data_IF_201719355737
#
_entry.id   IF_201719355737
#
_cell.length_a   1.000
_cell.length_b   1.000
_cell.length_c   1.000
_cell.angle_alpha   90.00
_cell.angle_beta   90.00
_cell.angle_gamma   90.00
#
_symmetry.space_group_name_H-M   'P 1'
#
loop_
_entity.id
_entity.type
_entity.pdbx_description
1 polymer ?
#
# COMPACT_ATOMS: atom_id res chain seq x y z
N UNK A 1 -51.10 -20.09 37.20
CA UNK A 1 -49.92 -19.85 37.41
C UNK A 1 -48.98 -20.54 36.88
N UNK A 2 -48.98 -21.20 35.87
CA UNK A 2 -48.16 -22.43 35.63
C UNK A 2 -47.50 -22.10 34.47
N UNK A 3 -47.57 -20.99 33.23
CA UNK A 3 -46.95 -20.42 32.23
C UNK A 3 -45.63 -19.53 32.03
N UNK A 4 -45.62 -18.74 33.38
CA UNK A 4 -44.45 -18.11 33.72
C UNK A 4 -43.26 -18.81 34.09
N UNK A 5 -42.84 -20.35 34.56
CA UNK A 5 -41.65 -20.54 34.73
C UNK A 5 -40.82 -20.89 33.78
N UNK A 6 -41.50 -21.55 32.66
CA UNK A 6 -40.73 -22.03 31.50
C UNK A 6 -40.41 -20.85 30.75
N UNK A 7 -41.17 -19.70 31.15
CA UNK A 7 -40.09 -18.19 29.91
C UNK A 7 -39.58 -18.23 30.65
N UNK A 8 -39.02 -18.05 31.87
CA UNK A 8 -38.40 -17.51 32.86
C UNK A 8 -36.89 -18.07 32.49
N UNK A 9 -37.26 -19.45 32.71
CA UNK A 9 -36.17 -20.82 32.25
C UNK A 9 -35.06 -20.42 31.51
N UNK A 10 -36.33 -19.90 30.11
CA UNK A 10 -36.12 -19.67 28.74
C UNK A 10 -34.92 -18.48 28.86
N UNK A 11 -35.13 -17.74 29.82
CA UNK A 11 -34.95 -16.02 29.50
C UNK A 11 -33.35 -16.36 30.15
N UNK A 12 -33.07 -17.13 31.67
CA UNK A 12 -32.03 -17.08 31.75
C UNK A 12 -30.88 -17.77 31.37
N UNK A 13 -31.32 -19.12 30.34
CA UNK A 13 -30.71 -19.74 29.69
C UNK A 13 -30.16 -18.97 28.98
N UNK A 14 -31.00 -18.25 27.96
CA UNK A 14 -29.96 -16.74 27.01
C UNK A 14 -29.52 -16.29 27.61
N UNK A 15 -29.80 -15.73 28.70
CA UNK A 15 -28.56 -14.71 29.39
C UNK A 15 -27.63 -15.40 29.99
N UNK A 16 -27.49 -16.74 30.55
CA UNK A 16 -26.18 -17.54 30.60
C UNK A 16 -25.68 -17.86 29.34
N UNK A 17 -26.04 -18.02 28.05
CA UNK A 17 -25.40 -18.37 27.02
C UNK A 17 -24.51 -17.26 25.96
N UNK A 18 -25.60 -15.83 26.20
CA UNK A 18 -24.59 -15.43 25.95
C UNK A 18 -23.64 -14.37 26.54
N UNK A 19 -23.58 -14.49 27.83
CA UNK A 19 -22.59 -14.34 28.89
C UNK A 19 -21.72 -15.18 28.67
N UNK A 20 -21.42 -16.55 28.49
CA UNK A 20 -20.41 -17.76 28.12
C UNK A 20 -20.13 -17.00 26.39
N UNK A 21 -20.69 -16.98 25.85
CA UNK A 21 -20.95 -16.56 24.13
C UNK A 21 -19.51 -15.42 24.32
N UNK A 22 -19.97 -14.42 25.10
CA UNK A 22 -19.25 -13.30 25.32
C UNK A 22 -18.13 -13.25 25.98
N UNK A 23 -17.66 -13.95 26.79
CA UNK A 23 -16.73 -14.49 27.31
C UNK A 23 -15.44 -15.25 26.46
N UNK A 24 -15.95 -15.80 25.94
CA UNK A 24 -15.38 -16.83 24.59
C UNK A 24 -14.80 -15.88 23.67
N UNK A 25 -15.68 -15.35 22.68
CA UNK A 25 -15.32 -13.90 21.85
C UNK A 25 -14.57 -13.05 22.72
N UNK A 26 -14.41 -12.62 23.82
CA UNK A 26 -13.17 -11.97 24.34
C UNK A 26 -12.21 -12.77 24.68
N UNK A 27 -12.37 -13.92 25.01
CA UNK A 27 -10.60 -14.82 24.80
C UNK A 27 -10.13 -14.90 23.52
N UNK A 28 -10.79 -15.00 22.40
CA UNK A 28 -10.73 -14.83 20.91
C UNK A 28 -10.05 -13.54 20.39
N UNK A 29 -10.10 -12.29 21.42
CA UNK A 29 -9.27 -11.26 21.47
C UNK A 29 -8.16 -11.05 22.12
N UNK A 30 -7.43 -12.64 22.63
CA UNK A 30 -5.94 -12.61 22.65
C UNK A 30 -5.57 -11.97 21.65
N UNK A 31 -5.63 -10.55 21.08
CA UNK A 31 -3.94 -9.47 20.55
C UNK A 31 -3.10 -10.59 20.70
N UNK A 32 -2.46 -11.18 19.85
CA UNK A 32 -0.93 -11.53 19.75
C UNK A 32 -0.04 -10.29 20.05
N UNK A 33 0.06 -10.33 21.59
CA UNK A 33 1.16 -9.18 21.78
C UNK A 33 2.73 -10.09 22.15
N UNK A 34 3.36 -8.96 21.72
CA UNK A 34 4.88 -9.82 21.46
C UNK A 34 5.29 -9.60 23.19
N UNK A 35 5.71 -10.94 23.14
CA UNK A 35 6.46 -11.54 24.43
C UNK A 35 7.76 -11.23 24.82
N UNK A 36 8.28 -10.75 25.83
CA UNK A 36 9.54 -10.85 26.34
C UNK A 36 10.67 -12.23 25.28
N UNK A 37 10.16 -12.88 25.78
CA UNK A 37 10.90 -14.32 25.04
C UNK A 37 11.13 -14.24 23.61
N UNK A 38 9.98 -13.51 22.87
CA UNK A 38 9.54 -13.66 21.50
C UNK A 38 10.71 -12.39 20.77
N UNK A 39 10.58 -11.49 21.75
CA UNK A 39 11.73 -10.15 21.50
C UNK A 39 13.35 -10.84 21.76
N UNK A 40 13.21 -11.20 22.23
CA UNK A 40 14.78 -11.71 22.57
C UNK A 40 14.79 -12.91 21.32
N UNK A 41 13.81 -13.62 21.09
CA UNK A 41 14.42 -14.55 19.92
C UNK A 41 14.52 -13.87 18.74
N UNK A 42 13.88 -13.00 18.60
CA UNK A 42 13.75 -11.76 17.31
C UNK A 42 15.28 -11.40 17.11
N UNK A 43 15.10 -10.82 18.05
CA UNK A 43 16.82 -9.99 18.19
C UNK A 43 18.18 -10.62 18.27
N UNK A 44 18.13 -12.45 18.52
CA UNK A 44 18.96 -13.02 18.14
C UNK A 44 19.11 -13.52 16.61
N UNK A 45 18.37 -13.21 15.91
CA UNK A 45 18.49 -13.47 14.46
C UNK A 45 19.32 -13.17 13.77
N UNK A 46 20.12 -13.77 13.04
CA UNK A 46 21.20 -13.47 12.35
C UNK A 46 20.53 -13.27 10.55
N UNK A 47 20.76 -12.42 10.09
CA UNK A 47 20.52 -11.91 8.50
C UNK A 47 21.78 -12.20 7.92
N UNK A 48 22.62 -13.22 6.99
CA UNK A 48 23.13 -13.67 6.33
C UNK A 48 23.59 -12.48 5.33
N UNK A 49 22.72 -12.03 4.55
CA UNK A 49 22.58 -10.76 3.53
C UNK A 49 21.81 -9.45 3.81
N UNK A 50 22.31 -8.41 4.57
CA UNK A 50 21.30 -7.57 4.92
C UNK A 50 20.84 -6.73 3.83
N UNK A 51 21.81 -7.02 2.62
CA UNK A 51 21.32 -6.11 0.76
C UNK A 51 20.24 -7.00 0.10
N UNK A 52 20.58 -8.39 0.15
CA UNK A 52 19.60 -9.38 -0.26
C UNK A 52 18.31 -9.99 0.61
N UNK A 53 18.36 -10.19 1.52
CA UNK A 53 17.48 -11.37 2.07
C UNK A 53 16.55 -9.91 2.59
N UNK A 54 15.36 -9.84 1.71
CA UNK A 54 14.14 -9.21 1.68
C UNK A 54 13.39 -10.21 2.30
N UNK A 55 13.04 -11.51 2.30
CA UNK A 55 11.89 -12.17 3.06
C UNK A 55 13.04 -13.49 3.20
N UNK A 56 12.40 -13.56 4.99
CA UNK A 56 13.07 -14.86 5.27
C UNK A 56 12.60 -15.08 6.46
N UNK A 57 12.41 -16.95 6.66
CA UNK A 57 11.76 -17.51 8.06
C UNK A 57 12.85 -17.81 9.06
N UNK A 58 12.63 -17.15 10.17
CA UNK A 58 13.93 -17.91 11.14
C UNK A 58 13.35 -18.18 12.20
N UNK A 59 13.68 -19.00 13.31
CA UNK A 59 13.16 -19.46 14.64
C UNK A 59 11.97 -18.82 14.98
N UNK A 60 11.18 -19.85 13.91
CA UNK A 60 9.31 -19.51 14.23
C UNK A 60 8.83 -18.06 13.67
N UNK A 61 9.78 -16.84 13.39
CA UNK A 61 9.33 -15.50 12.71
C UNK A 61 9.93 -15.59 11.15
N UNK A 62 8.86 -14.70 10.71
CA UNK A 62 8.56 -14.30 9.26
C UNK A 62 9.49 -13.10 9.12
N UNK A 63 10.27 -12.84 8.64
CA UNK A 63 11.35 -11.28 8.78
C UNK A 63 10.87 -10.81 7.00
N UNK A 64 10.14 -9.80 6.83
CA UNK A 64 9.88 -9.35 5.92
C UNK A 64 10.67 -7.81 5.76
N UNK A 65 10.99 -7.37 4.69
CA UNK A 65 11.37 -5.92 4.20
C UNK A 65 10.58 -5.12 4.49
N UNK A 66 10.60 -4.16 4.99
CA UNK A 66 9.93 -2.96 4.99
C UNK A 66 9.38 -2.14 3.97
N UNK A 67 8.62 -2.54 3.30
CA UNK A 67 7.81 -1.74 1.72
C UNK A 67 8.89 -2.19 0.91
N UNK A 68 9.85 -3.09 1.17
CA UNK A 68 10.70 -3.78 0.27
C UNK A 68 12.22 -2.72 0.19
N UNK A 69 11.54 -2.03 0.85
CA UNK A 69 12.68 -0.15 1.01
C UNK A 69 14.13 -0.77 0.98
N UNK A 70 15.10 -0.34 0.62
CA UNK A 70 16.61 -0.18 0.72
C UNK A 70 17.17 0.14 1.95
N UNK A 71 18.12 -0.09 2.15
CA UNK A 71 18.88 0.45 3.22
C UNK A 71 19.08 2.26 3.55
N UNK A 72 18.69 2.55 5.02
CA UNK A 72 18.67 4.15 5.16
C UNK A 72 20.12 3.92 5.54
N UNK A 73 20.89 4.63 4.25
CA UNK A 73 22.22 5.38 4.50
C UNK A 73 22.35 6.61 5.05
N UNK A 74 22.87 6.78 5.67
CA UNK A 74 23.48 7.96 6.65
C UNK A 74 25.21 8.43 5.92
N UNK A 75 25.48 9.28 5.73
CA UNK A 75 26.98 9.86 5.92
C UNK A 75 27.22 11.61 6.55
N UNK A 76 27.54 10.71 7.76
CA UNK A 76 27.68 12.27 8.72
C UNK A 76 29.10 12.57 8.36
N UNK A 77 29.37 13.77 8.50
CA UNK A 77 30.90 14.30 8.78
C UNK A 77 32.07 13.69 9.00
N UNK A 78 31.65 12.93 10.19
CA UNK A 78 32.91 11.83 10.39
C UNK A 78 33.42 10.75 9.78
N UNK A 79 32.59 10.96 8.56
CA UNK A 79 33.53 9.84 7.25
C UNK A 79 32.48 8.64 7.89
N UNK A 80 31.69 8.08 8.37
CA UNK A 80 31.17 7.04 8.90
C UNK A 80 29.73 6.60 8.21
N UNK A 81 30.29 5.82 7.10
CA UNK A 81 28.53 5.60 6.44
C UNK A 81 28.06 4.29 7.66
N UNK A 82 26.54 4.62 8.19
CA UNK A 82 25.86 3.76 8.74
C UNK A 82 24.39 3.84 8.12
N UNK A 83 24.17 2.81 7.84
CA UNK A 83 22.89 1.62 7.28
C UNK A 83 21.97 1.41 8.30
N UNK A 84 20.72 1.17 8.12
CA UNK A 84 19.43 0.97 8.72
C UNK A 84 18.57 0.43 8.07
N UNK A 85 18.12 -0.64 8.11
CA UNK A 85 17.66 -2.03 7.38
C UNK A 85 15.97 -2.16 8.53
N UNK A 86 14.93 -2.24 7.76
CA UNK A 86 13.95 -2.47 8.57
C UNK A 86 13.26 -3.59 7.88
N UNK A 87 12.65 -4.02 8.79
CA UNK A 87 11.99 -5.63 8.73
C UNK A 87 10.37 -5.36 9.59
N UNK A 88 9.22 -5.71 8.94
CA UNK A 88 8.27 -6.75 9.65
C UNK A 88 8.16 -7.57 10.05
N UNK A 89 7.84 -7.93 11.64
CA UNK A 89 8.27 -9.11 11.95
C UNK A 89 7.00 -10.15 12.03
N UNK A 90 6.50 -11.03 11.39
CA UNK A 90 5.39 -11.75 11.42
C UNK A 90 5.73 -13.47 12.58
N UNK A 91 4.81 -13.98 12.98
CA UNK A 91 4.53 -15.27 13.75
C UNK A 91 4.79 -16.11 11.81
N UNK A 92 5.20 -17.19 11.95
CA UNK A 92 5.66 -18.18 11.28
C UNK A 92 4.41 -18.71 11.26
N UNK A 93 3.70 -19.42 12.37
CA UNK A 93 2.22 -20.39 12.75
C UNK A 93 0.99 -19.17 11.81
N UNK A 94 0.63 -18.07 11.98
CA UNK A 94 -0.46 -17.21 11.95
C UNK A 94 -0.01 -16.14 11.25
N UNK A 95 0.81 -15.69 10.38
CA UNK A 95 1.35 -14.47 10.17
C UNK A 95 1.10 -13.26 10.86
N UNK A 96 0.76 -13.55 12.04
CA UNK A 96 0.37 -12.09 12.33
C UNK A 96 1.35 -11.35 12.76
N UNK A 97 1.59 -9.90 12.62
CA UNK A 97 2.54 -8.98 12.44
C UNK A 97 2.55 -8.43 14.35
N UNK A 98 3.69 -8.50 14.65
CA UNK A 98 4.02 -8.60 15.76
C UNK A 98 4.93 -6.92 16.26
N UNK A 99 5.39 -6.81 15.42
CA UNK A 99 6.30 -5.37 15.37
C UNK A 99 7.81 -5.42 14.26
N UNK A 100 8.28 -4.52 14.26
CA UNK A 100 9.06 -3.69 13.84
C UNK A 100 10.85 -4.63 14.28
N UNK A 101 11.90 -4.81 13.32
CA UNK A 101 12.98 -5.16 13.21
C UNK A 101 14.06 -4.05 13.07
N UNK A 102 14.29 -3.18 13.51
CA UNK A 102 15.28 -2.24 12.92
C UNK A 102 17.16 -2.94 13.02
N UNK A 103 17.82 -3.01 12.41
CA UNK A 103 19.36 -3.68 12.40
C UNK A 103 19.89 -2.32 11.44
N UNK A 104 20.88 -1.93 12.28
CA UNK A 104 21.81 -0.99 11.99
C UNK A 104 22.89 -1.40 12.13
N UNK A 105 23.77 -1.69 10.63
CA UNK A 105 25.16 -1.31 10.69
C UNK A 105 25.80 -0.40 10.19
N UNK A 106 27.13 0.00 11.21
CA UNK A 106 28.06 0.34 10.89
C UNK A 106 29.04 0.17 10.38
N UNK A 107 29.69 0.68 8.99
CA UNK A 107 30.03 0.40 8.14
C UNK A 107 31.55 0.34 7.81
N UNK A 108 32.46 1.06 8.79
CA UNK A 108 33.50 1.49 9.24
C UNK A 108 34.23 -0.25 10.66
N UNK A 109 32.84 -0.52 11.09
CA UNK A 109 33.31 -1.43 12.16
C UNK A 109 32.60 -2.90 11.12
N UNK A 110 31.88 -2.86 10.73
CA UNK A 110 30.94 -4.01 9.72
C UNK A 110 30.14 -4.73 11.11
N UNK A 111 30.01 -3.85 12.36
CA UNK A 111 28.94 -4.34 13.30
C UNK A 111 27.27 -4.13 13.48
N UNK A 112 26.78 -5.01 13.47
CA UNK A 112 25.53 -4.86 13.31
C UNK A 112 25.09 -5.05 14.65
N UNK A 113 23.74 -4.51 14.89
CA UNK A 113 23.36 -3.94 15.86
C UNK A 113 21.43 -3.82 15.54
N UNK A 114 21.00 -4.90 16.00
CA UNK A 114 19.41 -5.46 15.94
C UNK A 114 18.81 -5.10 16.83
N UNK A 115 17.95 -4.33 17.00
CA UNK A 115 16.65 -3.17 17.68
C UNK A 115 15.47 -3.85 17.54
N UNK A 116 14.61 -4.66 18.26
CA UNK A 116 13.11 -4.80 18.17
C UNK A 116 12.10 -3.70 18.90
N UNK A 117 10.99 -2.95 17.76
CA UNK A 117 10.47 -2.71 18.35
C UNK A 117 8.85 -3.03 18.41
N UNK A 118 8.83 -3.12 19.50
CA UNK A 118 7.64 -3.84 19.44
C UNK A 118 6.24 -3.30 19.13
N UNK A 119 5.22 -4.15 18.35
CA UNK A 119 3.71 -3.60 17.95
C UNK A 119 3.27 -3.04 19.22
N UNK A 120 1.84 -1.78 18.85
CA UNK A 120 1.04 -1.36 19.87
C UNK A 120 0.57 -2.43 20.86
N UNK A 121 0.12 -3.69 20.70
CA UNK A 121 -0.31 -4.65 21.36
C UNK A 121 0.56 -5.38 22.24
N UNK A 122 2.45 -5.26 21.98
CA UNK A 122 3.05 -5.75 22.86
C UNK A 122 2.95 -5.94 24.17
N UNK A 123 3.52 -6.48 25.32
CA UNK A 123 3.56 -6.88 26.40
C UNK A 123 4.57 -5.30 26.86
N UNK A 124 3.87 -4.67 28.24
CA UNK A 124 5.31 -3.89 28.60
C UNK A 124 6.27 -4.31 29.19
N UNK A 125 6.57 -5.67 29.46
CA UNK A 125 7.97 -6.14 29.35
C UNK A 125 9.05 -6.64 28.24
N UNK A 126 8.12 -6.57 27.12
CA UNK A 126 9.21 -6.27 25.96
C UNK A 126 9.20 -4.57 25.79
N UNK A 127 8.33 -3.67 25.86
CA UNK A 127 8.37 -2.36 25.76
C UNK A 127 9.96 -1.74 26.84
N UNK A 128 9.63 -2.31 27.99
CA UNK A 128 10.82 -2.13 29.09
C UNK A 128 12.41 -2.34 28.16
N UNK A 129 12.06 -3.59 27.55
CA UNK A 129 13.55 -4.44 27.06
C UNK A 129 13.79 -3.38 25.92
N UNK A 130 13.11 -2.94 24.99
CA UNK A 130 13.33 -1.78 23.71
C UNK A 130 13.85 -0.56 24.39
N UNK A 131 12.99 0.11 25.28
CA UNK A 131 13.39 1.17 26.27
C UNK A 131 15.10 1.06 26.94
N UNK A 132 15.44 -0.31 27.10
CA UNK A 132 17.06 -0.72 27.98
C UNK A 132 17.85 -0.65 26.65
N UNK A 133 17.26 -1.52 25.75
CA UNK A 133 18.03 -1.38 24.55
C UNK A 133 18.92 0.04 23.84
N UNK A 134 17.24 0.61 23.75
CA UNK A 134 18.07 2.36 23.38
C UNK A 134 18.93 3.02 24.66
N UNK A 135 18.47 2.80 25.60
CA UNK A 135 19.64 3.00 26.38
C UNK A 135 21.05 2.86 26.81
N UNK A 136 21.00 1.64 26.71
CA UNK A 136 22.14 0.54 26.74
C UNK A 136 22.95 0.01 25.66
N UNK A 137 22.29 0.47 24.51
CA UNK A 137 23.25 0.20 23.42
C UNK A 137 23.22 1.25 22.35
N UNK A 138 21.79 2.22 22.46
CA UNK A 138 21.78 3.48 21.64
C UNK A 138 22.90 4.73 22.04
N UNK A 139 22.94 4.69 23.57
CA UNK A 139 23.98 5.74 23.69
C UNK A 139 25.33 5.64 23.74
N UNK A 140 25.85 4.18 23.60
CA UNK A 140 27.31 3.50 23.72
C UNK A 140 27.66 3.78 21.86
N UNK A 141 26.81 3.23 21.19
CA UNK A 141 27.16 3.66 19.40
C UNK A 141 26.79 5.12 18.79
N UNK A 142 28.08 5.77 18.46
CA UNK A 142 27.85 6.93 17.84
C UNK A 142 27.15 7.29 16.40
N UNK A 143 25.92 7.77 16.91
CA UNK A 143 25.15 8.31 15.64
C UNK A 143 24.05 6.99 15.47
N UNK A 144 23.82 5.92 16.32
CA UNK A 144 22.62 4.89 16.58
C UNK A 144 21.68 5.43 16.39
N UNK A 145 21.29 6.59 17.73
CA UNK A 145 20.14 7.19 18.42
C UNK A 145 19.68 8.09 17.00
N UNK A 146 20.64 8.52 16.31
CA UNK A 146 20.23 10.38 15.92
C UNK A 146 19.48 9.47 13.92
N UNK A 147 20.30 8.32 13.92
CA UNK A 147 20.06 7.48 12.37
C UNK A 147 18.76 7.04 12.91
N UNK A 148 18.67 6.11 14.15
CA UNK A 148 16.90 5.08 14.13
C UNK A 148 16.04 6.46 14.47
N UNK A 149 16.00 7.10 15.00
CA UNK A 149 15.17 8.28 15.51
C UNK A 149 15.01 8.93 14.24
N UNK A 150 15.53 9.40 13.01
CA UNK A 150 15.27 9.85 12.30
C UNK A 150 14.58 8.90 10.85
N UNK A 151 14.71 7.68 11.31
CA UNK A 151 13.95 6.72 10.26
C UNK A 151 12.76 6.52 10.68
N UNK A 152 12.58 6.21 11.63
CA UNK A 152 11.39 6.11 13.10
C UNK A 152 10.41 7.64 12.61
N UNK A 153 10.51 8.83 13.08
CA UNK A 153 10.39 9.45 12.25
C UNK A 153 9.96 10.05 11.08
N UNK A 154 10.73 9.69 9.88
CA UNK A 154 10.32 9.60 8.63
C UNK A 154 9.31 8.62 8.48
N UNK A 155 9.49 7.44 8.82
CA UNK A 155 8.08 6.61 8.81
C UNK A 155 6.87 6.77 9.62
N UNK A 156 6.67 7.36 10.46
CA UNK A 156 5.85 8.15 11.32
C UNK A 156 5.30 9.34 10.34
N UNK A 157 5.89 9.84 9.97
CA UNK A 157 5.87 11.09 9.14
C UNK A 157 4.30 10.55 8.05
N UNK A 158 5.51 9.62 7.23
CA UNK A 158 4.48 8.97 6.39
C UNK A 158 3.17 8.51 6.78
N UNK A 159 3.16 7.78 7.85
CA UNK A 159 1.84 7.40 8.44
C UNK A 159 1.12 8.54 8.51
N UNK A 160 1.50 9.55 8.71
CA UNK A 160 0.40 10.73 9.09
C UNK A 160 0.49 11.39 7.78
N UNK A 161 0.73 11.20 7.44
CA UNK A 161 0.46 12.19 5.70
C UNK A 161 -0.16 10.87 5.11
N UNK A 162 -0.65 10.03 5.72
CA UNK A 162 -1.66 8.86 4.91
C UNK A 162 -1.06 7.85 3.93
N UNK A 163 -0.07 7.70 4.21
CA UNK A 163 1.09 6.56 3.59
C UNK A 163 1.80 7.01 2.22
N UNK A 164 1.19 8.76 1.88
CA UNK A 164 1.84 8.83 0.50
C UNK A 164 3.06 9.64 0.37
N UNK A 165 3.58 10.17 1.30
CA UNK A 165 4.61 11.16 1.46
C UNK A 165 6.14 9.81 1.21
N UNK A 166 6.22 9.90 0.15
CA UNK A 166 7.74 9.52 -0.24
C UNK A 166 8.78 10.67 -0.07
N UNK A 167 9.84 10.26 1.37
CA UNK A 167 11.07 11.44 1.35
C UNK A 167 12.07 10.84 0.43
N UNK A 168 12.43 11.39 -0.40
CA UNK A 168 13.82 11.67 -1.14
C UNK A 168 14.69 11.68 -0.05
N UNK A 169 15.24 10.85 0.34
CA UNK A 169 16.74 10.51 0.39
C UNK A 169 17.23 9.24 0.80
N UNK A 170 18.24 8.39 0.52
CA UNK A 170 18.27 7.17 0.56
C UNK A 170 19.02 6.44 -0.78
N UNK A 171 19.87 6.90 -1.06
CA UNK A 171 20.64 6.64 -2.52
C UNK A 171 20.44 4.16 -2.68
N UNK A 172 19.20 4.21 -3.26
CA UNK A 172 19.09 3.03 -4.45
C UNK A 172 17.86 3.46 -5.26
N UNK A 173 18.48 3.66 -6.18
CA UNK A 173 17.70 3.84 -7.56
C UNK A 173 17.02 2.18 -7.55
N UNK A 174 16.17 2.00 -7.51
CA UNK A 174 15.47 0.50 -8.12
C UNK A 174 14.66 -0.21 -6.89
N UNK A 175 13.40 0.02 -7.09
CA UNK A 175 12.17 -0.68 -6.63
C UNK A 175 11.04 -0.36 -6.28
N UNK A 176 10.97 1.02 -5.68
CA UNK A 176 9.38 1.69 -5.65
C UNK A 176 8.61 2.88 -6.66
N UNK A 177 9.20 2.63 -8.14
CA UNK A 177 8.51 2.90 -9.04
C UNK A 177 7.54 1.72 -9.95
N UNK A 178 7.62 0.51 -9.60
CA UNK A 178 6.55 -0.61 -9.74
C UNK A 178 5.06 -0.26 -9.63
N UNK A 179 4.62 0.37 -8.94
CA UNK A 179 3.58 0.43 -7.97
C UNK A 179 2.26 1.26 -8.71
N UNK A 180 2.54 2.10 -9.44
CA UNK A 180 1.16 3.12 -10.12
C UNK A 180 1.99 2.79 -11.71
N UNK A 181 1.07 1.74 -12.17
CA UNK A 181 1.00 1.51 -13.45
C UNK A 181 -0.01 0.81 -14.38
N UNK A 182 0.29 0.99 -15.32
CA UNK A 182 -0.95 -0.06 -16.73
C UNK A 182 -0.66 -0.50 -17.26
N UNK A 183 -1.78 -1.34 -17.44
CA UNK A 183 -0.88 -2.59 -19.00
C UNK A 183 -0.70 -1.97 -20.26
N UNK A 184 0.26 -2.75 -20.84
CA UNK A 184 1.24 -2.01 -22.40
C UNK A 184 -0.11 -1.36 -23.23
N UNK A 185 -1.28 -2.74 -23.16
CA UNK A 185 -2.14 -2.51 -24.30
C UNK A 185 -3.34 -0.92 -23.43
N UNK A 186 -2.95 -0.14 -22.47
CA UNK A 186 -4.04 0.53 -21.82
C UNK A 186 -3.91 2.02 -22.98
N UNK A 187 -5.34 1.92 -23.20
CA UNK A 187 -5.83 3.02 -24.17
C UNK A 187 -5.71 4.38 -23.28
N UNK A 188 -4.81 5.32 -23.53
CA UNK A 188 -4.50 6.71 -23.40
C UNK A 188 -5.83 7.34 -24.26
N UNK A 189 -6.11 8.52 -24.01
CA UNK A 189 -7.53 9.68 -24.46
C UNK A 189 -6.34 10.69 -25.14
N UNK A 190 -5.80 10.92 -26.32
CA UNK A 190 -5.16 12.21 -26.85
C UNK A 190 -5.77 13.35 -27.13
N UNK A 191 -5.54 14.62 -26.94
CA UNK A 191 -5.55 15.70 -27.48
C UNK A 191 -6.82 15.78 -28.38
N UNK A 192 -6.81 15.31 -29.56
CA UNK A 192 -7.47 15.34 -30.85
C UNK A 192 -9.13 14.16 -30.65
N UNK A 193 -9.00 13.41 -29.09
CA UNK A 193 -10.17 12.88 -28.90
C UNK A 193 -9.60 11.54 -29.59
N UNK A 194 -8.55 11.04 -30.40
CA UNK A 194 -8.19 9.72 -30.55
C UNK A 194 -7.80 8.54 -29.63
N UNK A 195 -7.21 8.09 -29.60
CA UNK A 195 -6.93 6.55 -28.71
C UNK A 195 -5.32 6.24 -29.33
N UNK A 196 -4.31 5.98 -28.47
CA UNK A 196 -3.23 5.60 -28.35
C UNK A 196 -2.72 4.59 -26.60
N UNK A 197 -2.49 3.26 -27.69
CA UNK A 197 -1.70 2.33 -26.41
C UNK A 197 -1.01 3.43 -25.61
N UNK A 198 -0.80 3.77 -24.67
CA UNK A 198 0.36 3.79 -23.23
C UNK A 198 1.75 3.70 -23.84
N UNK A 199 2.21 2.37 -24.02
CA UNK A 199 3.60 1.72 -24.71
C UNK A 199 3.83 2.35 -25.69
N UNK A 200 3.24 3.17 -26.63
CA UNK A 200 3.20 3.70 -27.87
C UNK A 200 3.46 5.39 -27.68
N UNK A 201 3.50 6.00 -26.35
CA UNK A 201 3.47 7.15 -26.11
C UNK A 201 5.08 8.04 -26.22
N UNK A 202 5.36 8.97 -26.45
CA UNK A 202 6.62 9.26 -25.96
C UNK A 202 6.66 10.54 -25.20
N UNK A 203 8.02 11.19 -24.65
CA UNK A 203 7.87 12.65 -24.04
C UNK A 203 7.43 13.49 -24.76
N UNK A 204 6.44 14.47 -25.05
CA UNK A 204 6.41 15.57 -25.67
C UNK A 204 4.72 15.18 -26.45
N UNK A 205 4.59 13.84 -26.50
CA UNK A 205 2.78 13.72 -26.64
C UNK A 205 2.01 14.26 -26.06
N UNK A 206 0.98 15.24 -26.76
CA UNK A 206 -0.16 15.43 -25.69
C UNK A 206 -1.29 15.22 -26.04
N UNK A 207 -1.83 14.72 -24.93
CA UNK A 207 -2.61 13.72 -24.25
C UNK A 207 -3.91 15.07 -23.98
N UNK A 208 -5.21 14.10 -23.28
CA UNK A 208 -6.07 14.88 -22.86
C UNK A 208 -5.75 15.06 -21.18
N UNK A 209 -5.76 15.71 -20.47
CA UNK A 209 -5.55 15.90 -18.84
C UNK A 209 -6.45 16.59 -18.23
N UNK A 210 -6.72 16.38 -17.67
CA UNK A 210 -8.02 16.72 -16.43
C UNK A 210 -6.93 17.75 -14.90
N UNK A 211 -8.01 19.50 -15.16
CA UNK A 211 -7.71 19.68 -13.71
C UNK A 211 -8.70 19.88 -12.99
N UNK A 212 -8.60 19.02 -11.66
CA UNK A 212 -9.30 19.22 -10.51
C UNK A 212 -9.91 20.64 -10.12
N UNK A 213 -9.02 21.26 -10.13
CA UNK A 213 -9.65 22.63 -9.73
C UNK A 213 -10.84 23.30 -10.65
N UNK A 214 -10.24 23.48 -11.62
CA UNK A 214 -11.58 23.83 -12.86
C UNK A 214 -12.17 22.76 -13.45
N UNK A 215 -12.26 21.59 -12.94
CA UNK A 215 -13.41 20.24 -13.44
C UNK A 215 -13.43 19.79 -15.29
N UNK A 216 -11.78 20.66 -15.38
CA UNK A 216 -12.12 20.49 -17.27
C UNK A 216 -11.35 19.70 -17.65
N UNK A 217 -11.45 19.36 -19.27
CA UNK A 217 -10.24 18.65 -19.77
C UNK A 217 -9.68 19.42 -20.32
N UNK A 218 -8.07 19.39 -20.69
CA UNK A 218 -7.00 20.71 -20.96
C UNK A 218 -5.84 19.71 -21.79
N UNK A 219 -5.80 19.99 -22.90
CA UNK A 219 -4.64 19.75 -23.52
C UNK A 219 -3.31 19.41 -22.33
N UNK A 220 -2.58 18.14 -22.05
CA UNK A 220 -1.35 18.48 -21.60
C UNK A 220 0.08 17.39 -22.12
N UNK A 221 1.05 17.83 -22.20
CA UNK A 221 2.30 17.01 -22.31
C UNK A 221 2.69 15.86 -21.68
N UNK A 222 2.87 15.02 -21.89
CA UNK A 222 3.51 13.68 -21.64
C UNK A 222 5.36 14.68 -21.13
N UNK A 223 5.82 14.71 -20.03
CA UNK A 223 7.02 14.70 -19.18
C UNK A 223 7.78 13.85 -19.27
N UNK A 224 7.29 12.28 -18.83
CA UNK A 224 8.33 11.32 -18.96
C UNK A 224 7.37 10.13 -18.93
N UNK A 225 7.56 8.50 -19.64
CA UNK A 225 7.23 7.58 -19.53
C UNK A 225 7.91 6.29 -18.85
N UNK A 226 7.69 6.03 -17.63
CA UNK A 226 8.22 5.28 -17.07
C UNK A 226 7.84 3.59 -17.59
N UNK A 227 8.51 2.64 -17.57
CA UNK A 227 8.55 2.07 -18.79
C UNK A 227 8.85 0.64 -17.72
N UNK A 228 8.43 -0.89 -17.04
CA UNK A 228 9.14 -1.54 -16.35
C UNK A 228 8.72 -2.72 -16.90
N UNK A 229 10.01 -3.84 -16.79
CA UNK A 229 9.90 -5.66 -17.33
C UNK A 229 9.97 -6.14 -16.19
N UNK A 230 9.46 -7.02 -16.16
CA UNK A 230 9.68 -8.73 -14.98
C UNK A 230 10.77 -9.08 -15.36
N UNK A 231 11.02 -8.75 -14.71
CA UNK A 231 12.64 -9.94 -14.76
C UNK A 231 12.94 -11.28 -14.25
N UNK A 232 11.80 -11.30 -13.50
CA UNK A 232 11.83 -12.69 -13.14
C UNK A 232 10.82 -13.69 -13.30
N UNK A 233 11.28 -15.22 -13.21
CA UNK A 233 10.38 -16.31 -14.31
C UNK A 233 8.72 -16.59 -13.92
N UNK A 234 8.51 -15.89 -12.33
CA UNK A 234 7.67 -15.97 -11.84
C UNK A 234 6.94 -14.52 -11.50
N UNK A 235 7.44 -13.24 -12.18
CA UNK A 235 6.92 -12.33 -11.75
C UNK A 235 5.98 -11.27 -12.28
N UNK A 236 5.39 -11.66 -12.71
CA UNK A 236 3.91 -11.12 -13.81
C UNK A 236 3.21 -10.19 -12.97
N UNK A 237 3.37 -8.72 -13.39
CA UNK A 237 2.97 -7.91 -12.73
C UNK A 237 1.13 -7.87 -12.61
N UNK A 238 -0.01 -8.30 -11.64
CA UNK A 238 -1.11 -8.30 -11.08
C UNK A 238 -2.04 -6.96 -11.74
N UNK A 239 -3.18 -6.87 -12.21
CA UNK A 239 -4.11 -5.68 -12.63
C UNK A 239 -5.32 -5.85 -12.23
N UNK A 240 -5.40 -4.92 -11.17
CA UNK A 240 -6.93 -4.92 -10.12
C UNK A 240 -7.87 -4.33 -11.82
N UNK A 241 -8.95 -5.24 -11.61
CA UNK A 241 -10.23 -4.21 -12.25
C UNK A 241 -11.44 -3.73 -11.47
N UNK A 242 -11.59 -2.45 -12.03
CA UNK A 242 -12.76 -1.59 -11.43
C UNK A 242 -13.91 -1.79 -13.09
N UNK A 243 -15.26 -2.07 -12.62
CA UNK A 243 -16.14 -2.20 -13.83
C UNK A 243 -16.56 -1.19 -13.53
N UNK A 244 -17.07 0.32 -14.20
CA UNK A 244 -17.48 1.47 -14.42
C UNK A 244 -19.33 1.19 -14.89
N UNK A 245 -20.00 1.70 -14.66
CA UNK A 245 -21.67 1.67 -15.35
C UNK A 245 -21.96 3.66 -15.19
N UNK A 246 -22.93 3.56 -15.85
CA UNK A 246 -23.15 5.43 -16.16
C UNK A 246 -24.36 5.67 -14.79
N UNK A 247 -24.00 6.42 -14.14
CA UNK A 247 -25.12 6.91 -12.92
C UNK A 247 -26.10 7.82 -13.70
N UNK A 248 -26.19 7.91 -14.98
CA UNK A 248 -27.57 9.01 -16.05
C UNK A 248 -28.09 7.45 -17.14
N UNK A 249 -28.22 6.20 -16.82
CA UNK A 249 -29.24 5.99 -17.30
C UNK A 249 -30.69 6.44 -17.58
N UNK A 250 -30.80 7.54 -18.32
CA UNK A 250 -32.64 7.75 -18.72
C UNK A 250 -32.84 7.05 -19.69
N UNK A 251 -33.08 5.82 -19.77
CA UNK A 251 -33.84 5.20 -21.12
C UNK A 251 -35.02 5.44 -20.97
N UNK A 252 -35.61 6.28 -21.85
CA UNK A 252 -36.89 6.66 -22.90
C UNK A 252 -37.04 5.66 -23.91
N UNK A 253 -36.33 4.28 -23.54
CA UNK A 253 -36.30 3.60 -24.85
C UNK A 253 -36.65 2.22 -23.76
N UNK A 254 -37.73 1.33 -24.25
CA UNK A 254 -38.40 -0.27 -24.06
C UNK A 254 -37.58 -1.14 -23.94
N UNK A 255 -36.15 -0.97 -24.83
CA UNK A 255 -35.28 -1.42 -25.20
C UNK A 255 -34.40 -1.75 -24.09
N UNK A 256 -34.66 -2.81 -22.82
CA UNK A 256 -33.47 -2.91 -22.24
C UNK A 256 -31.91 -3.11 -22.59
N UNK A 257 -31.36 -2.63 -23.21
CA UNK A 257 -29.92 -2.87 -23.35
C UNK A 257 -29.23 -2.02 -22.36
N UNK A 258 -29.09 -2.71 -21.41
CA UNK A 258 -27.92 -2.33 -20.18
C UNK A 258 -27.18 -2.37 -20.55
N UNK A 259 -26.25 -1.03 -20.69
CA UNK A 259 -24.86 -0.75 -21.15
C UNK A 259 -24.00 -1.74 -20.74
N UNK A 260 -23.40 -2.13 -21.15
CA UNK A 260 -22.44 -2.97 -20.60
C UNK A 260 -21.64 -2.43 -20.01
N UNK A 261 -21.20 -2.79 -19.02
CA UNK A 261 -19.94 -2.05 -17.23
C UNK A 261 -18.42 -2.27 -18.21
N UNK A 262 -18.01 -1.03 -18.27
CA UNK A 262 -16.39 -0.84 -18.96
C UNK A 262 -15.98 -1.26 -17.60
N UNK A 263 -14.52 -2.06 -18.18
CA UNK A 263 -13.68 -2.14 -17.18
C UNK A 263 -12.42 -1.42 -17.75
N UNK A 264 -11.98 -0.66 -16.36
CA UNK A 264 -10.79 -0.07 -15.81
C UNK A 264 -9.58 -1.14 -15.19
N UNK A 265 -8.42 -1.04 -15.94
CA UNK A 265 -7.37 -1.89 -15.44
C UNK A 265 -6.53 -1.13 -14.83
N UNK A 266 -5.58 -1.38 -13.73
CA UNK A 266 -4.12 -0.56 -13.13
C UNK A 266 -3.67 -1.87 -12.12
N UNK A 267 -2.60 -1.20 -11.54
CA UNK A 267 -2.14 -1.56 -10.27
C UNK A 267 -3.02 -1.15 -9.32
N UNK A 268 -3.01 -2.71 -8.35
CA UNK A 268 -3.76 -1.73 -7.14
C UNK A 268 -3.43 -0.39 -6.53
N UNK A 269 -2.21 -0.26 -6.50
CA UNK A 269 -1.68 1.14 -5.56
C UNK A 269 -1.69 2.45 -6.98
N UNK A 270 -2.03 1.72 -7.85
CA UNK A 270 -2.64 3.44 -8.72
C UNK A 270 -3.32 4.41 -8.53
N UNK A 271 -3.06 5.68 -8.11
CA UNK A 271 -4.12 6.48 -7.70
C UNK A 271 -5.37 7.30 -8.80
N UNK A 272 -6.35 7.15 -8.36
CA UNK A 272 -7.55 7.71 -9.19
C UNK A 272 -8.20 8.55 -8.42
N UNK A 273 -9.06 9.46 -9.17
CA UNK A 273 -9.70 10.49 -9.03
C UNK A 273 -11.47 9.43 -8.77
N UNK A 274 -11.65 10.00 -7.25
CA UNK A 274 -13.40 9.65 -6.95
C UNK A 274 -14.03 10.72 -6.80
N UNK A 275 -15.02 10.69 -6.34
CA UNK A 275 -16.18 11.81 -5.69
C UNK A 275 -15.70 11.76 -4.30
N UNK A 276 -15.06 11.17 -3.46
CA UNK A 276 -14.25 11.38 -2.71
C UNK A 276 -12.94 11.77 -2.77
N UNK A 277 -12.83 11.84 -3.59
CA UNK A 277 -11.16 12.67 -3.28
C UNK A 277 -10.01 11.41 -4.36
N UNK A 278 -8.73 11.58 -3.95
CA UNK A 278 -8.07 10.30 -4.31
C UNK A 278 -8.33 9.40 -3.82
N UNK A 279 -7.35 8.36 -4.00
CA UNK A 279 -7.93 6.83 -3.61
C UNK A 279 -6.84 5.93 -4.42
N UNK A 280 -6.23 4.89 -3.49
CA UNK A 280 -5.54 3.64 -4.64
C UNK A 280 -6.56 3.03 -5.48
N UNK A 281 -6.27 2.83 -6.46
CA UNK A 281 -7.36 2.18 -7.58
C UNK A 281 -7.42 0.63 -7.04
N UNK A 282 -6.93 -0.46 -5.41
CA UNK A 282 -6.90 -1.58 -4.96
C UNK A 282 -8.40 -0.96 -3.77
N UNK A 283 -8.50 0.10 -3.52
CA UNK A 283 -9.07 0.83 -2.18
C UNK A 283 -10.54 0.43 -2.80
N UNK A 284 -10.92 1.33 -4.20
CA UNK A 284 -11.77 1.31 -4.89
C UNK A 284 -13.10 0.23 -4.21
N UNK A 285 -14.28 0.57 -4.07
CA UNK A 285 -15.36 0.01 -3.64
C UNK A 285 -16.56 0.20 -4.91
N UNK A 286 -17.24 -0.93 -4.54
CA UNK A 286 -18.60 -1.08 -5.14
C UNK A 286 -19.18 0.01 -4.77
N UNK A 287 -19.47 0.98 -5.29
CA UNK A 287 -20.86 2.05 -5.00
C UNK A 287 -19.90 3.78 -5.25
N UNK A 288 -18.52 3.63 -5.46
CA UNK A 288 -17.84 4.48 -5.45
C UNK A 288 -18.48 5.59 -6.75
N UNK A 289 -17.89 6.51 -7.20
CA UNK A 289 -17.54 7.63 -8.52
C UNK A 289 -16.86 7.51 -8.61
N UNK A 290 -16.75 7.32 -10.18
CA UNK A 290 -15.36 7.80 -10.89
C UNK A 290 -15.93 8.53 -11.95
N UNK A 291 -14.82 9.45 -12.52
CA UNK A 291 -14.85 9.98 -13.73
C UNK A 291 -14.53 9.41 -15.14
N UNK A 292 -15.14 9.80 -15.61
CA UNK A 292 -15.38 9.19 -17.87
C UNK A 292 -15.62 10.08 -18.77
N UNK A 293 -14.62 10.52 -19.37
CA UNK A 293 -14.49 11.61 -20.29
C UNK A 293 -15.82 11.25 -21.63
N UNK A 294 -16.61 11.67 -21.97
CA UNK A 294 -17.66 11.43 -22.99
C UNK A 294 -17.31 12.56 -24.20
N UNK A 295 -17.10 11.73 -25.32
CA UNK A 295 -16.58 12.68 -26.19
C UNK A 295 -17.90 13.35 -27.05
N UNK A 296 -19.02 12.48 -26.82
CA UNK A 296 -20.23 13.84 -27.54
C UNK A 296 -20.29 15.03 -26.54
N UNK A 297 -19.81 15.09 -25.51
CA UNK A 297 -20.17 16.43 -24.54
C UNK A 297 -19.17 16.95 -24.42
N UNK A 298 -17.94 16.23 -24.82
CA UNK A 298 -16.16 16.94 -24.54
C UNK A 298 -16.23 17.34 -22.58
N UNK A 299 -16.90 16.34 -22.06
CA UNK A 299 -16.94 16.87 -21.10
C UNK A 299 -16.66 15.15 -19.75
N UNK A 300 -16.54 15.56 -18.62
CA UNK A 300 -16.17 14.25 -17.53
C UNK A 300 -17.63 14.00 -17.08
N UNK A 301 -18.44 12.50 -17.29
CA UNK A 301 -19.30 12.21 -16.81
C UNK A 301 -19.48 11.57 -15.56
N UNK A 302 -19.83 11.37 -14.27
CA UNK A 302 -19.84 10.34 -13.10
C UNK A 302 -20.41 9.12 -13.90
N UNK A 303 -19.77 8.16 -13.21
CA UNK A 303 -19.49 6.84 -13.65
C UNK A 303 -19.53 5.71 -11.96
N UNK A 304 -21.11 5.11 -11.92
CA UNK A 304 -20.70 4.03 -10.52
C UNK A 304 -19.62 3.26 -10.71
N UNK A 305 -19.30 2.44 -9.72
CA UNK A 305 -18.30 1.35 -9.56
C UNK A 305 -19.34 0.34 -9.21
N UNK A 306 -19.68 -0.64 -10.31
CA UNK A 306 -20.58 -1.77 -9.96
C UNK A 306 -19.88 -2.75 -9.70
N UNK A 307 -18.52 -3.53 -9.83
CA UNK A 307 -18.12 -4.36 -9.66
C UNK A 307 -16.27 -4.16 -9.51
N UNK A 308 -15.88 -4.88 -8.55
CA UNK A 308 -14.06 -4.41 -8.75
C UNK A 308 -13.56 -6.23 -8.34
N UNK A 309 -12.49 -6.24 -8.71
CA UNK A 309 -11.37 -7.32 -8.83
C UNK A 309 -9.86 -7.23 -8.57
N UNK A 310 -9.70 -7.86 -7.64
CA UNK A 310 -8.39 -7.94 -6.85
C UNK A 310 -6.94 -8.28 -8.16
N UNK A 311 -7.56 -9.29 -9.07
CA UNK A 311 -6.53 -9.57 -10.08
C UNK A 311 -7.17 -10.08 -11.27
N UNK A 312 -7.50 -9.12 -12.15
CA UNK A 312 -8.22 -9.58 -13.66
C UNK A 312 -7.62 -10.44 -14.49
N UNK A 313 -5.72 -9.91 -14.59
CA UNK A 313 -4.90 -10.99 -15.59
C UNK A 313 -3.92 -9.79 -14.61
N UNK A 314 -2.65 -10.98 -15.09
CA UNK A 314 -1.28 -10.20 -15.13
C UNK A 314 -0.55 -9.95 -16.83
N UNK A 315 0.34 -8.76 -16.19
CA UNK A 315 1.09 -9.12 -17.54
C UNK A 315 2.88 -8.45 -17.29
N UNK A 316 3.74 -8.83 -17.90
CA UNK A 316 4.73 -8.95 -18.31
C UNK A 316 5.51 -7.34 -18.04
N UNK A 317 4.95 -6.03 -18.80
CA UNK A 317 5.32 -5.33 -18.49
C UNK A 317 4.35 -4.26 -18.39
N UNK A 318 4.02 -3.08 -17.30
CA UNK A 318 4.03 -2.12 -17.06
C UNK A 318 4.67 -0.25 -17.16
N UNK A 319 3.46 0.33 -17.43
CA UNK A 319 3.91 1.92 -17.92
C UNK A 319 3.37 2.74 -17.18
N UNK A 320 3.64 3.90 -16.90
CA UNK A 320 3.50 5.24 -15.97
C UNK A 320 3.67 6.29 -17.22
N UNK A 321 3.07 7.28 -17.07
CA UNK A 321 2.75 8.58 -17.63
C UNK A 321 2.91 9.60 -16.49
N UNK A 322 3.83 10.83 -16.22
CA UNK A 322 3.55 11.84 -16.03
C UNK A 322 3.53 12.56 -16.88
N UNK A 323 2.89 14.06 -16.16
CA UNK A 323 2.23 14.60 -17.09
C UNK A 323 2.29 16.47 -16.55
N UNK A 324 2.03 17.17 -17.32
CA UNK A 324 2.32 18.69 -16.84
C UNK A 324 0.72 19.10 -15.81
N UNK A 325 -0.56 18.21 -16.07
CA UNK A 325 -1.60 18.69 -15.82
C UNK A 325 -2.22 17.85 -13.83
N UNK A 326 -0.79 16.82 -13.78
CA UNK A 326 -1.00 16.14 -12.64
C UNK A 326 -2.16 15.00 -12.68
N UNK A 327 -2.76 14.67 -14.24
CA UNK A 327 -4.00 13.85 -14.58
C UNK A 327 -4.16 13.71 -16.00
N UNK A 328 -4.72 12.31 -16.24
CA UNK A 328 -5.05 12.28 -17.57
C UNK A 328 -5.95 11.12 -17.43
N UNK A 329 -5.84 11.08 -18.86
CA UNK A 329 -7.31 9.69 -19.38
C UNK A 329 -6.41 8.34 -19.86
N UNK A 330 -7.02 7.00 -18.62
CA UNK A 330 -7.22 5.66 -19.35
C UNK A 330 -8.24 4.85 -19.70
N UNK A 331 -8.74 4.36 -20.61
CA UNK A 331 -9.75 4.03 -21.22
C UNK A 331 -10.85 5.09 -20.72
N UNK A 332 -10.66 6.41 -21.21
CA UNK A 332 -11.48 7.79 -21.22
C UNK A 332 -11.80 7.71 -19.73
N UNK A 333 -10.92 7.06 -18.89
CA UNK A 333 -11.42 7.67 -17.06
C UNK A 333 -10.12 8.42 -16.56
N UNK A 334 -10.33 8.94 -15.81
CA UNK A 334 -9.42 9.54 -15.04
C UNK A 334 -8.83 9.27 -14.13
N UNK A 335 -7.77 9.04 -14.33
CA UNK A 335 -6.16 8.45 -13.31
C UNK A 335 -5.26 9.65 -12.70
N UNK A 336 -4.64 9.99 -12.02
CA UNK A 336 -3.50 10.84 -11.86
C UNK A 336 -2.32 10.09 -11.72
N UNK A 337 -1.31 10.80 -12.10
CA UNK A 337 0.19 10.92 -12.46
C UNK A 337 1.03 10.87 -10.76
N UNK A 338 0.88 9.86 -9.99
CA UNK A 338 1.38 9.75 -8.95
C UNK A 338 1.35 10.45 -7.93
#
# INVERSE_FOLDING_TARGET
MKNNLLSLLIFLVCAVTTQLLSQRVWAQTASASMTLEQLKAIKAIKVANLDKDTYFKSGGFILDRYEERPAYVFTYSDGITRKIYLYKVFTAEDTKELGLLAIYQNTKTNEVKPFVIPGASADRKAWDAYIDDLKYVGEKEPGLMSTLTFVLSREMASLMSGGGAKTEEGSGKKKEEYNFCFAPDAPVTMADGSSKNISDLAVGDIILGYDAKTKTLTPTHVTRVDAHQSTEPSGDFALAGVWLSSVNELTADNRNALTAPTLVEATANHPVLTATGRKAFGEVKAGDVMYRYDAATKSVIAYKVVQTEKSVRSVKSVYNLITESGAYLIGETVVLDK
#
